data_IF_722226696925
#
_entry.id   IF_722226696925
#
_cell.length_a   1.000
_cell.length_b   1.000
_cell.length_c   1.000
_cell.angle_alpha   90.00
_cell.angle_beta   90.00
_cell.angle_gamma   90.00
#
_symmetry.space_group_name_H-M   'P 1'
#
loop_
_entity.id
_entity.type
_entity.pdbx_description
1 polymer ?
#
# COMPACT_ATOMS: atom_id res chain seq x y z
N UNK A 1 -27.87 -13.96 4.27
CA UNK A 1 -26.40 -15.13 4.34
C UNK A 1 -24.18 -14.43 4.57
N UNK A 2 -24.79 -12.91 3.77
CA UNK A 2 -23.49 -12.08 3.47
C UNK A 2 -23.57 -12.07 5.44
N UNK A 3 -23.84 -11.29 5.69
CA UNK A 3 -23.62 -10.50 7.22
C UNK A 3 -22.65 -11.95 8.38
N UNK A 4 -22.79 -13.15 7.94
CA UNK A 4 -22.64 -14.27 8.85
C UNK A 4 -20.92 -14.57 8.45
N UNK A 5 -20.96 -14.28 7.21
CA UNK A 5 -19.28 -14.22 6.79
C UNK A 5 -18.24 -12.73 7.54
N UNK A 6 -18.54 -12.16 7.29
CA UNK A 6 -18.31 -11.20 8.29
C UNK A 6 -18.26 -10.81 10.27
N UNK A 7 -18.92 -11.74 10.54
CA UNK A 7 -19.26 -11.88 11.52
C UNK A 7 -18.37 -13.24 12.77
N UNK A 8 -18.03 -13.66 12.15
CA UNK A 8 -17.20 -14.95 12.32
C UNK A 8 -16.08 -14.71 13.27
N UNK A 9 -15.15 -14.88 14.12
CA UNK A 9 -14.36 -15.33 14.78
C UNK A 9 -13.62 -16.15 14.22
N UNK A 10 -12.99 -15.42 13.33
CA UNK A 10 -12.17 -17.19 12.69
C UNK A 10 -10.62 -17.80 13.56
N UNK A 11 -11.06 -18.91 14.05
CA UNK A 11 -9.86 -19.62 15.01
C UNK A 11 -9.24 -19.98 14.65
N UNK A 12 -8.99 -20.40 13.36
CA UNK A 12 -7.34 -20.83 13.14
C UNK A 12 -6.71 -20.01 12.25
N UNK A 13 -5.17 -20.36 12.04
CA UNK A 13 -4.34 -19.67 11.18
C UNK A 13 -4.82 -20.40 9.77
N UNK A 14 -5.11 -21.78 9.62
CA UNK A 14 -5.95 -21.91 8.58
C UNK A 14 -7.17 -21.29 7.80
N UNK A 15 -7.70 -20.95 8.39
CA UNK A 15 -8.87 -19.96 8.01
C UNK A 15 -8.83 -18.79 7.46
N UNK A 16 -7.84 -18.43 8.18
CA UNK A 16 -7.16 -16.82 8.06
C UNK A 16 -6.51 -17.17 6.36
N UNK A 17 -5.63 -17.70 5.97
CA UNK A 17 -4.68 -17.62 5.31
C UNK A 17 -5.42 -18.19 3.93
N UNK A 18 -6.77 -19.09 4.02
CA UNK A 18 -7.71 -19.10 3.42
C UNK A 18 -8.51 -17.62 2.96
N UNK A 19 -8.91 -17.12 3.12
CA UNK A 19 -9.21 -15.54 3.36
C UNK A 19 -8.49 -14.70 2.88
N UNK A 20 -7.18 -14.64 3.14
CA UNK A 20 -6.36 -13.89 2.53
C UNK A 20 -6.06 -14.14 1.14
N UNK A 21 -5.60 -15.53 0.93
CA UNK A 21 -5.02 -16.25 -0.49
C UNK A 21 -6.34 -16.05 -1.39
N UNK A 22 -8.06 -16.26 -0.84
CA UNK A 22 -8.94 -16.04 -2.05
C UNK A 22 -8.92 -14.51 -2.25
N UNK A 23 -9.22 -13.51 -1.44
CA UNK A 23 -8.92 -11.80 -1.47
C UNK A 23 -7.94 -12.07 -2.69
N UNK A 24 -6.47 -12.36 -2.39
CA UNK A 24 -5.25 -11.59 -3.05
C UNK A 24 -5.54 -12.24 -4.78
N UNK A 25 -6.50 -13.62 -4.66
CA UNK A 25 -6.56 -13.93 -5.77
C UNK A 25 -8.06 -13.12 -6.41
N UNK A 26 -8.64 -13.00 -5.84
CA UNK A 26 -9.85 -11.82 -6.93
C UNK A 26 -9.04 -10.69 -6.87
N UNK A 27 -8.28 -9.80 -5.53
CA UNK A 27 -7.67 -9.23 -6.39
C UNK A 27 -6.90 -8.98 -7.85
N UNK A 28 -6.20 -10.47 -7.77
CA UNK A 28 -5.47 -10.60 -9.31
C UNK A 28 -5.93 -10.77 -10.31
N UNK A 29 -6.85 -11.34 -10.29
CA UNK A 29 -8.35 -11.15 -11.44
C UNK A 29 -8.96 -9.99 -12.26
N UNK A 30 -9.30 -9.36 -10.81
CA UNK A 30 -9.12 -7.61 -11.24
C UNK A 30 -8.18 -6.78 -11.72
N UNK A 31 -7.47 -7.49 -11.38
CA UNK A 31 -5.88 -6.82 -11.76
C UNK A 31 -5.57 -7.42 -13.35
N UNK A 32 -6.00 -8.50 -13.70
CA UNK A 32 -6.12 -9.08 -15.20
C UNK A 32 -6.87 -8.30 -15.97
N UNK A 33 -7.95 -8.20 -15.35
CA UNK A 33 -9.74 -7.56 -16.16
C UNK A 33 -9.40 -6.26 -16.38
N UNK A 34 -8.23 -5.53 -15.27
CA UNK A 34 -7.89 -4.01 -15.68
C UNK A 34 -7.36 -3.57 -16.51
N UNK A 35 -6.12 -4.79 -17.38
CA UNK A 35 -4.94 -4.40 -17.62
C UNK A 35 -5.61 -5.36 -19.04
N UNK A 36 -6.52 -5.56 -19.21
CA UNK A 36 -7.09 -6.45 -20.30
C UNK A 36 -8.63 -5.16 -20.68
N UNK A 37 -8.79 -4.42 -20.15
CA UNK A 37 -9.51 -3.45 -20.48
C UNK A 37 -8.70 -2.11 -20.74
N UNK A 38 -7.64 -1.79 -20.41
CA UNK A 38 -6.39 -0.63 -20.66
C UNK A 38 -6.02 -0.98 -22.04
N UNK A 39 -5.41 -2.71 -22.68
CA UNK A 39 -5.14 -2.96 -23.53
C UNK A 39 -6.20 -3.12 -24.83
N UNK A 40 -7.08 -3.12 -24.56
CA UNK A 40 -8.14 -3.24 -25.72
C UNK A 40 -8.73 -2.05 -25.70
N UNK A 41 -8.73 -0.78 -24.82
CA UNK A 41 -8.74 0.81 -25.25
C UNK A 41 -8.12 1.46 -25.81
N UNK A 42 -6.84 1.47 -25.32
CA UNK A 42 -5.47 1.99 -25.61
C UNK A 42 -4.24 1.26 -26.49
N UNK A 43 -4.55 0.11 -26.75
CA UNK A 43 -3.77 -0.44 -27.68
C UNK A 43 -2.80 -0.73 -27.01
N UNK A 44 -1.43 -1.92 -27.31
CA UNK A 44 -0.35 -2.04 -27.02
C UNK A 44 1.14 -0.98 -27.11
N UNK A 45 0.57 -0.20 -26.91
CA UNK A 45 1.78 1.55 -27.13
C UNK A 45 2.73 2.07 -26.24
N UNK A 46 2.79 3.14 -26.37
CA UNK A 46 3.63 4.59 -25.18
C UNK A 46 2.55 4.51 -24.62
N UNK A 47 1.12 4.67 -24.88
CA UNK A 47 0.40 5.42 -24.33
C UNK A 47 0.32 4.46 -22.66
N UNK A 48 0.58 3.31 -22.76
CA UNK A 48 0.04 2.44 -21.99
C UNK A 48 1.49 1.26 -21.28
N UNK A 49 2.44 1.81 -22.26
CA UNK A 49 3.91 2.10 -21.19
C UNK A 49 4.04 2.81 -20.31
N UNK A 50 3.82 4.25 -20.94
CA UNK A 50 3.97 5.46 -19.66
C UNK A 50 3.19 5.14 -18.72
N UNK A 51 1.89 4.73 -18.55
CA UNK A 51 0.99 4.52 -17.55
C UNK A 51 1.09 3.64 -16.69
N UNK A 52 2.07 2.13 -17.25
CA UNK A 52 2.71 1.49 -16.30
C UNK A 52 3.81 1.59 -15.49
N UNK A 53 4.58 2.55 -16.26
CA UNK A 53 5.83 2.69 -16.13
C UNK A 53 5.61 3.81 -14.39
N UNK A 54 4.81 4.69 -15.14
CA UNK A 54 4.38 6.01 -13.95
C UNK A 54 3.93 5.30 -12.37
N UNK A 55 3.17 4.22 -12.43
CA UNK A 55 3.34 3.65 -10.82
C UNK A 55 4.11 2.49 -10.14
N UNK A 56 5.85 2.68 -11.01
CA UNK A 56 6.80 1.87 -10.41
C UNK A 56 7.30 2.22 -9.02
N UNK A 57 7.55 3.70 -9.27
CA UNK A 57 7.93 4.35 -8.10
C UNK A 57 7.28 4.43 -6.60
N UNK A 58 5.94 4.78 -7.45
CA UNK A 58 4.60 4.63 -6.06
C UNK A 58 4.66 4.33 -5.55
N UNK A 59 4.38 2.46 -6.23
CA UNK A 59 3.93 1.49 -5.87
C UNK A 59 5.16 0.64 -4.83
N UNK A 60 6.33 0.90 -5.18
CA UNK A 60 7.88 0.54 -5.22
C UNK A 60 7.86 1.38 -3.11
N UNK A 61 7.38 2.54 -3.14
CA UNK A 61 7.12 3.29 -1.90
C UNK A 61 6.03 2.47 -1.22
N UNK A 62 4.99 2.59 -1.49
CA UNK A 62 3.68 1.83 -0.67
C UNK A 62 4.26 0.60 -0.06
N UNK A 63 4.87 -0.65 -1.12
CA UNK A 63 4.91 -1.85 -0.98
C UNK A 63 6.44 -2.10 0.19
N UNK A 64 6.99 -1.25 -0.12
CA UNK A 64 8.54 -0.91 1.35
C UNK A 64 7.66 -0.54 2.47
N UNK A 65 6.59 0.23 2.79
CA UNK A 65 6.16 0.16 3.94
C UNK A 65 5.34 -0.95 4.04
N UNK A 66 4.30 -1.20 3.30
CA UNK A 66 3.52 -2.18 4.11
C UNK A 66 3.79 -3.51 4.02
N UNK A 67 4.78 -3.93 3.48
CA UNK A 67 5.51 -5.20 3.14
C UNK A 67 6.58 -5.17 4.38
N UNK A 68 8.06 -4.21 4.22
CA UNK A 68 8.43 -3.98 5.33
C UNK A 68 8.60 -3.52 6.12
N UNK A 69 8.31 -2.36 6.82
CA UNK A 69 8.21 -1.39 7.68
C UNK A 69 6.81 -2.40 8.64
N UNK A 70 5.87 -2.28 8.42
CA UNK A 70 4.08 -2.46 9.12
C UNK A 70 4.83 -3.78 9.48
N UNK A 71 4.72 -5.13 8.10
CA UNK A 71 4.34 -6.11 8.76
C UNK A 71 6.01 -6.90 9.49
N UNK A 72 6.87 -6.56 9.30
CA UNK A 72 7.93 -7.00 10.13
C UNK A 72 8.00 -6.16 11.36
N UNK A 73 8.07 -5.11 11.43
CA UNK A 73 8.28 -4.67 12.76
C UNK A 73 6.66 -4.48 13.45
N UNK A 74 6.03 -3.62 12.77
CA UNK A 74 4.96 -3.00 13.74
C UNK A 74 3.50 -4.17 14.17
N UNK A 75 3.47 -4.62 13.35
CA UNK A 75 2.64 -6.08 13.54
C UNK A 75 2.54 -6.68 14.93
N UNK A 76 3.85 -7.28 15.09
CA UNK A 76 4.85 -8.36 15.85
C UNK A 76 4.03 -7.45 17.14
N UNK A 77 5.10 -6.55 17.32
CA UNK A 77 5.05 -5.64 18.22
C UNK A 77 3.88 -5.41 18.86
N UNK A 78 2.81 -4.98 17.74
CA UNK A 78 1.37 -4.82 18.37
C UNK A 78 0.68 -5.77 19.03
N UNK A 79 0.36 -6.95 18.22
CA UNK A 79 0.21 -8.25 18.62
C UNK A 79 0.64 -8.43 20.13
N UNK A 80 2.11 -8.11 20.25
CA UNK A 80 2.27 -9.01 21.73
C UNK A 80 2.16 -7.82 22.39
N UNK A 81 1.72 -6.44 22.65
CA UNK A 81 1.07 -5.88 23.46
C UNK A 81 -0.03 -5.83 24.04
N UNK A 82 -0.80 -6.32 22.52
CA UNK A 82 -2.39 -6.95 22.74
C UNK A 82 -2.10 -7.92 23.82
N UNK A 83 -1.74 -8.88 23.56
CA UNK A 83 -1.62 -10.54 24.43
C UNK A 83 -1.57 -9.88 26.00
N UNK A 84 -0.44 -9.18 26.10
CA UNK A 84 0.01 -8.84 27.51
C UNK A 84 -0.86 -8.17 28.06
N UNK A 85 -1.90 -7.30 27.69
CA UNK A 85 -2.74 -6.51 28.03
C UNK A 85 -4.17 -7.50 28.31
N UNK A 86 -4.29 -8.35 27.72
CA UNK A 86 -5.41 -9.16 27.81
C UNK A 86 -5.15 -10.61 29.20
N UNK A 87 -3.71 -10.38 29.30
CA UNK A 87 -3.60 -11.30 30.62
C UNK A 87 -3.60 -10.49 32.18
N UNK A 88 -3.87 -8.61 31.82
CA UNK A 88 -4.23 -8.00 33.05
C UNK A 88 -5.14 -7.33 32.77
N UNK A 89 -6.35 -7.93 33.33
CA UNK A 89 -7.81 -8.02 33.20
C UNK A 89 -8.43 -6.59 33.74
N UNK A 90 -7.80 -5.48 34.42
CA UNK A 90 -7.88 -4.41 34.89
C UNK A 90 -7.32 -3.29 34.28
N UNK A 91 -6.62 -3.04 32.79
CA UNK A 91 -6.27 -2.33 32.15
C UNK A 91 -6.99 -1.55 30.67
N UNK A 92 -7.26 -0.78 31.00
CA UNK A 92 -7.88 -0.35 29.45
C UNK A 92 -6.62 -0.54 28.76
N UNK A 93 -7.03 -1.43 27.20
CA UNK A 93 -6.26 -1.43 26.13
C UNK A 93 -4.99 -0.46 25.29
N UNK A 94 -5.29 0.76 26.12
CA UNK A 94 -4.48 1.90 26.08
C UNK A 94 -2.95 2.38 25.26
N UNK A 95 -2.59 1.45 26.11
CA UNK A 95 -0.86 1.04 25.45
C UNK A 95 -0.58 0.64 24.42
N UNK A 96 -1.60 -0.34 23.96
CA UNK A 96 -1.58 -1.25 22.46
C UNK A 96 -2.25 -0.13 21.58
N UNK A 97 -2.92 1.07 21.63
CA UNK A 97 -3.86 1.85 20.96
C UNK A 97 -2.91 3.23 21.02
N UNK A 98 -2.25 3.53 21.85
CA UNK A 98 -1.00 4.33 21.62
C UNK A 98 0.14 4.21 20.92
N UNK A 99 0.72 2.88 21.02
CA UNK A 99 1.53 2.41 19.69
C UNK A 99 1.02 2.62 18.68
N UNK A 100 -0.35 2.16 18.37
CA UNK A 100 -0.75 2.02 17.01
C UNK A 100 -0.74 3.31 16.33
N UNK A 101 -1.35 4.62 17.40
CA UNK A 101 -1.43 6.16 17.08
C UNK A 101 -0.28 6.54 16.44
N UNK A 102 1.14 6.33 17.64
CA UNK A 102 2.38 6.85 17.33
C UNK A 102 3.38 6.30 16.27
N UNK A 103 2.88 4.71 16.05
CA UNK A 103 3.50 4.64 14.55
C UNK A 103 3.04 5.02 13.39
N UNK A 104 1.51 4.81 13.27
CA UNK A 104 0.79 5.49 12.17
C UNK A 104 1.14 7.00 11.96
N UNK A 105 1.52 7.81 12.56
CA UNK A 105 2.03 9.16 13.12
C UNK A 105 3.00 9.30 12.30
N UNK A 106 4.10 8.33 12.56
CA UNK A 106 5.51 8.64 11.97
C UNK A 106 5.54 7.82 11.13
N UNK A 107 4.65 6.35 10.19
CA UNK A 107 4.92 6.60 8.75
C UNK A 107 4.33 7.02 8.26
N UNK A 108 2.96 7.95 8.40
CA UNK A 108 2.51 8.84 7.44
C UNK A 108 3.52 10.01 7.60
N UNK A 109 4.21 10.68 8.35
CA UNK A 109 5.11 11.49 8.57
C UNK A 109 6.13 10.98 7.30
N UNK A 110 6.73 9.87 7.81
CA UNK A 110 7.45 9.40 6.82
C UNK A 110 7.49 9.43 5.56
N UNK A 111 5.96 9.04 5.20
CA UNK A 111 5.22 8.31 3.80
C UNK A 111 5.08 9.94 3.00
N UNK A 112 4.74 10.60 4.23
CA UNK A 112 4.73 12.21 3.23
C UNK A 112 6.43 12.49 2.97
N UNK A 113 6.93 12.62 3.75
CA UNK A 113 8.58 13.54 3.66
C UNK A 113 9.07 12.45 2.53
N UNK A 114 9.11 10.94 2.16
CA UNK A 114 9.80 10.62 1.21
C UNK A 114 9.21 10.53 0.12
N UNK A 115 7.35 10.66 0.28
CA UNK A 115 6.87 10.51 -0.66
C UNK A 115 7.34 11.84 -1.82
N UNK A 116 7.42 13.04 -1.05
CA UNK A 116 7.66 14.88 -1.93
C UNK A 116 9.48 14.54 -2.28
N UNK A 117 9.94 13.73 -1.31
CA UNK A 117 11.66 13.60 -2.28
C UNK A 117 11.78 13.00 -2.99
N UNK A 118 10.87 11.65 -2.87
CA UNK A 118 10.56 11.15 -4.61
C UNK A 118 9.94 11.92 -5.35
N UNK A 119 9.32 12.59 -5.41
CA UNK A 119 8.17 13.40 -6.33
C UNK A 119 9.25 14.84 -7.09
N UNK A 120 10.21 15.03 -6.31
CA UNK A 120 11.23 15.98 -6.25
C UNK A 120 12.63 15.38 -7.25
N UNK A 121 12.81 13.82 -6.75
CA UNK A 121 14.08 13.64 -7.38
C UNK A 121 13.58 12.38 -8.22
N UNK A 122 12.08 12.40 -9.10
CA UNK A 122 11.41 11.50 -9.84
C UNK A 122 12.32 12.00 -11.05
N UNK A 123 12.54 13.07 -11.67
CA UNK A 123 13.39 13.46 -13.23
C UNK A 123 14.60 12.11 -13.15
N UNK A 124 15.34 12.45 -11.90
CA UNK A 124 16.53 11.65 -12.27
C UNK A 124 16.38 10.06 -11.84
N UNK A 125 15.08 9.66 -11.37
CA UNK A 125 14.66 7.91 -10.75
C UNK A 125 14.26 7.75 -11.90
N UNK A 126 12.84 8.14 -12.95
CA UNK A 126 12.40 7.40 -13.81
C UNK A 126 13.54 7.28 -15.15
N UNK A 127 14.10 7.69 -15.62
CA UNK A 127 14.72 7.08 -16.52
C UNK A 127 15.63 5.92 -16.37
N UNK A 128 16.02 5.80 -15.42
CA UNK A 128 16.70 4.57 -14.47
C UNK A 128 15.97 3.45 -14.61
N UNK A 129 14.63 3.44 -14.28
CA UNK A 129 13.59 2.30 -14.31
C UNK A 129 13.12 2.00 -15.34
N UNK A 130 13.03 3.22 -16.59
CA UNK A 130 12.46 3.09 -18.20
C UNK A 130 13.75 3.18 -19.04
N UNK A 131 14.34 2.68 -18.84
CA UNK A 131 15.58 2.56 -20.07
C UNK A 131 14.72 2.17 -21.46
N UNK A 132 14.88 3.06 -22.23
CA UNK A 132 14.41 3.33 -23.61
C UNK A 132 13.26 4.39 -24.42
N UNK A 133 12.90 5.16 -22.61
CA UNK A 133 12.02 6.26 -23.19
C UNK A 133 13.18 7.28 -23.29
N UNK A 134 12.47 7.63 -24.31
CA UNK A 134 13.40 9.24 -24.53
C UNK A 134 12.11 10.52 -25.20
N UNK A 135 12.84 11.73 -24.80
CA UNK A 135 12.08 13.11 -25.48
C UNK A 135 10.30 12.74 -24.38
N UNK A 136 9.69 12.93 -25.35
CA UNK A 136 8.27 13.20 -25.00
C UNK A 136 7.57 12.47 -23.84
N UNK A 137 8.09 11.17 -23.81
CA UNK A 137 7.29 9.93 -23.27
C UNK A 137 8.43 9.74 -21.82
N UNK A 138 9.19 10.51 -22.23
CA UNK A 138 10.00 10.29 -20.50
C UNK A 138 9.80 11.48 -19.77
N UNK A 139 9.39 12.44 -20.32
CA UNK A 139 8.77 13.83 -19.85
C UNK A 139 6.99 13.36 -19.21
N UNK A 140 6.46 12.87 -19.90
CA UNK A 140 4.84 12.75 -19.40
C UNK A 140 4.99 11.23 -18.23
N UNK A 141 6.37 9.79 -18.45
CA UNK A 141 6.22 10.00 -17.51
C UNK A 141 6.27 9.98 -16.21
N UNK A 142 7.51 11.19 -16.16
CA UNK A 142 7.71 11.70 -15.29
C UNK A 142 6.76 12.32 -14.34
N UNK A 143 5.72 13.49 -15.36
CA UNK A 143 4.50 14.44 -14.95
C UNK A 143 3.51 12.89 -14.24
N UNK A 144 3.33 11.98 -14.97
CA UNK A 144 2.55 11.27 -14.08
C UNK A 144 2.69 10.65 -13.02
N UNK A 145 4.01 9.94 -12.57
CA UNK A 145 4.73 9.71 -11.37
C UNK A 145 4.53 10.14 -10.88
N UNK A 146 4.84 11.56 -10.63
CA UNK A 146 4.40 12.65 -9.47
C UNK A 146 3.32 13.12 -9.12
N UNK A 147 2.71 12.77 -10.19
CA UNK A 147 0.99 12.72 -9.79
C UNK A 147 0.53 11.54 -9.06
N UNK A 148 1.01 10.46 -9.60
CA UNK A 148 0.46 9.33 -9.17
C UNK A 148 1.24 9.19 -7.50
N UNK A 149 2.29 9.80 -7.16
CA UNK A 149 2.55 10.12 -5.85
C UNK A 149 1.60 10.53 -4.60
N UNK A 150 0.42 11.15 -5.23
CA UNK A 150 -0.66 11.77 -4.40
C UNK A 150 -1.49 10.17 -3.94
N UNK A 151 -1.33 9.41 -4.61
CA UNK A 151 -2.12 7.97 -4.20
C UNK A 151 -1.77 7.15 -3.17
N UNK A 152 -0.21 6.81 -2.59
CA UNK A 152 -0.08 6.70 -1.79
C UNK A 152 0.24 7.37 -0.20
N UNK A 153 0.33 8.69 -0.89
CA UNK A 153 -0.14 9.84 0.77
C UNK A 153 -1.48 9.92 1.26
N UNK A 154 -2.68 9.66 0.11
CA UNK A 154 -4.04 9.52 0.20
C UNK A 154 -4.35 8.59 0.69
N UNK A 155 -3.90 6.99 0.65
CA UNK A 155 -4.04 5.97 1.70
C UNK A 155 -3.33 5.77 2.68
N UNK A 156 -2.53 6.33 3.04
CA UNK A 156 -1.53 7.00 4.40
C UNK A 156 -1.96 7.04 5.31
N UNK A 157 -2.83 8.79 4.71
CA UNK A 157 -3.41 9.13 5.32
C UNK A 157 -4.90 8.79 6.40
N UNK A 158 -5.57 8.16 5.13
CA UNK A 158 -6.77 7.16 4.84
C UNK A 158 -6.61 5.95 6.31
N UNK A 159 -5.30 5.61 6.33
CA UNK A 159 -5.21 4.65 7.23
C UNK A 159 -5.41 4.87 8.49
N UNK A 160 -4.54 6.03 8.81
CA UNK A 160 -4.77 6.83 9.79
C UNK A 160 -5.89 6.90 10.54
N UNK A 161 -6.75 7.83 9.58
CA UNK A 161 -7.94 8.25 10.28
C UNK A 161 -8.89 6.85 10.41
N UNK A 162 -8.45 5.57 9.76
CA UNK A 162 -9.84 4.70 10.10
C UNK A 162 -9.02 3.79 11.32
N UNK A 163 -7.77 4.16 11.97
CA UNK A 163 -7.18 3.59 13.16
C UNK A 163 -7.06 4.27 14.57
N UNK A 164 -7.73 5.69 14.33
CA UNK A 164 -8.10 6.29 15.45
C UNK A 164 -9.53 6.84 16.01
#
# INVERSE_FOLDING_TARGET
MLKKLFSTKFSSISSAAIIIGAAGLVSRILGIVRDRVLAGKFGAGDELDIYYAAFRIPDLLLNLIIFGALSSAFIPIFISLLRKEESNKYKDNQSAWDLSNNVLNILTVGLISVGLILVVLSPWLVPLITPGFDGDKLSITTKMTQLIFFSPLLLGISGIFGGI
#
